data_IF_409053107527
#
_entry.id   IF_409053107527
#
_cell.length_a   1.000
_cell.length_b   1.000
_cell.length_c   1.000
_cell.angle_alpha   90.00
_cell.angle_beta   90.00
_cell.angle_gamma   90.00
#
_symmetry.space_group_name_H-M   'P 1'
#
loop_
_entity.id
_entity.type
_entity.pdbx_description
1 polymer ?
#
# COMPACT_ATOMS: atom_id res chain seq x y z
N UNK A 1 1.15 11.25 5.82
CA UNK A 1 -0.52 10.62 5.04
C UNK A 1 -1.25 9.41 5.34
N UNK A 2 -0.11 8.18 4.77
CA UNK A 2 -0.24 7.00 5.44
C UNK A 2 -0.71 6.47 6.97
N UNK A 3 0.06 7.13 7.57
CA UNK A 3 0.18 7.10 9.08
C UNK A 3 -1.26 7.64 9.91
N UNK A 4 -1.73 8.58 9.15
CA UNK A 4 -3.30 9.22 9.85
C UNK A 4 -4.24 8.09 9.42
N UNK A 5 -4.47 7.32 8.19
CA UNK A 5 -5.20 6.22 7.80
C UNK A 5 -4.92 5.54 8.49
N UNK A 6 -4.29 4.67 9.23
CA UNK A 6 -3.86 3.22 10.12
C UNK A 6 -5.13 3.51 11.42
N UNK A 7 -6.01 4.60 11.77
CA UNK A 7 -6.97 4.56 12.25
C UNK A 7 -8.32 3.87 12.08
N UNK A 8 -8.19 3.82 10.83
CA UNK A 8 -9.31 2.75 9.92
C UNK A 8 -9.18 1.89 10.35
N UNK A 9 -10.27 0.99 10.89
CA UNK A 9 -10.17 -0.56 11.07
C UNK A 9 -10.40 -1.19 9.91
N UNK A 10 -9.46 -2.13 10.04
CA UNK A 10 -9.22 -3.70 8.59
C UNK A 10 -9.47 -4.48 9.20
N UNK A 11 -11.13 -5.00 9.61
CA UNK A 11 -11.60 -6.34 9.78
C UNK A 11 -11.19 -7.22 9.08
N UNK A 12 -11.23 -7.37 7.97
CA UNK A 12 -10.49 -8.62 7.13
C UNK A 12 -9.38 -8.85 7.28
N UNK A 13 -8.57 -8.03 7.76
CA UNK A 13 -6.81 -8.30 8.31
C UNK A 13 -6.99 -8.99 8.97
N UNK A 14 -7.57 -9.18 10.64
CA UNK A 14 -8.04 -9.97 11.61
C UNK A 14 -7.74 -11.59 11.60
N UNK A 15 -9.25 -11.70 10.19
CA UNK A 15 -9.59 -13.16 10.37
C UNK A 15 -8.20 -13.14 9.04
N UNK A 16 -8.25 -12.95 8.12
CA UNK A 16 -6.56 -13.47 7.17
C UNK A 16 -5.34 -13.79 8.34
N UNK A 17 -5.11 -12.73 9.12
CA UNK A 17 -3.73 -12.95 10.11
C UNK A 17 -4.26 -14.57 10.96
N UNK A 18 -5.15 -14.50 11.30
CA UNK A 18 -5.68 -15.37 12.18
C UNK A 18 -5.28 -16.75 10.96
N UNK A 19 -6.06 -16.96 10.02
CA UNK A 19 -5.95 -17.97 9.66
C UNK A 19 -4.40 -18.33 9.10
N UNK A 20 -3.33 -17.16 8.67
CA UNK A 20 -2.21 -17.42 8.30
C UNK A 20 -1.56 -18.02 9.64
N UNK A 21 -1.77 -17.44 10.37
CA UNK A 21 -1.04 -18.23 11.97
C UNK A 21 -1.54 -19.62 11.75
N UNK A 22 -2.40 -20.02 11.46
CA UNK A 22 -3.20 -21.70 11.41
C UNK A 22 -2.85 -22.23 10.20
N UNK A 23 -2.32 -21.62 10.11
CA UNK A 23 -1.63 -22.32 8.24
C UNK A 23 -0.37 -22.84 9.25
N UNK A 24 0.74 -21.52 9.39
CA UNK A 24 1.98 -21.94 9.80
C UNK A 24 1.71 -22.98 10.82
N UNK A 25 1.24 -22.80 11.86
CA UNK A 25 1.15 -23.90 13.05
C UNK A 25 0.86 -25.34 12.65
N UNK A 26 -0.54 -25.49 11.40
CA UNK A 26 -0.91 -26.90 11.28
C UNK A 26 0.60 -27.17 10.63
N UNK A 27 1.45 -26.84 9.58
CA UNK A 27 2.29 -26.95 8.52
C UNK A 27 3.54 -27.50 9.79
N UNK A 28 3.77 -26.93 10.94
CA UNK A 28 5.22 -26.97 11.64
C UNK A 28 4.87 -28.09 12.31
N UNK A 29 3.61 -28.22 12.80
CA UNK A 29 2.39 -29.25 13.60
C UNK A 29 2.78 -30.75 12.53
N UNK A 30 2.08 -30.56 11.86
CA UNK A 30 2.36 -31.90 10.72
C UNK A 30 4.05 -32.14 10.34
N UNK A 31 4.85 -31.09 10.20
CA UNK A 31 6.49 -31.45 9.60
C UNK A 31 7.19 -32.41 11.35
N UNK A 32 6.58 -31.97 12.19
CA UNK A 32 6.83 -32.34 13.67
C UNK A 32 6.22 -33.60 13.59
N UNK A 33 5.21 -33.92 13.32
CA UNK A 33 4.48 -35.49 13.25
C UNK A 33 5.59 -36.40 12.28
N UNK A 34 6.02 -35.90 11.43
CA UNK A 34 6.45 -37.01 10.41
C UNK A 34 7.88 -36.81 10.81
N UNK A 35 8.35 -35.92 11.43
CA UNK A 35 10.08 -36.55 11.98
C UNK A 35 10.03 -37.52 13.73
N UNK A 36 8.89 -37.54 13.97
CA UNK A 36 8.98 -38.74 14.97
C UNK A 36 9.22 -40.34 14.10
N UNK A 37 10.23 -40.89 14.93
CA UNK A 37 10.83 -42.09 14.55
C UNK A 37 9.73 -43.11 14.92
N UNK A 38 9.42 -44.02 13.69
CA UNK A 38 8.28 -44.89 13.78
C UNK A 38 8.66 -46.51 15.12
N UNK A 39 9.74 -46.21 15.60
CA UNK A 39 10.07 -46.92 16.58
C UNK A 39 9.49 -46.31 18.15
N UNK A 40 8.57 -46.14 18.02
CA UNK A 40 7.02 -45.76 19.16
C UNK A 40 7.17 -44.98 20.11
N UNK A 41 8.78 -44.13 20.66
CA UNK A 41 8.83 -43.58 21.80
C UNK A 41 8.12 -42.39 21.37
N UNK A 42 7.19 -41.78 21.60
CA UNK A 42 7.04 -40.86 22.05
C UNK A 42 7.59 -39.72 22.41
N UNK A 43 7.44 -38.78 22.03
CA UNK A 43 8.30 -37.36 22.34
C UNK A 43 7.57 -36.67 23.36
N UNK A 44 8.52 -36.71 24.33
CA UNK A 44 7.68 -35.92 25.63
C UNK A 44 6.96 -34.48 25.12
N UNK A 45 5.91 -33.85 26.18
CA UNK A 45 4.92 -33.10 25.88
C UNK A 45 6.31 -31.80 26.15
N UNK A 46 6.84 -32.09 27.33
CA UNK A 46 8.04 -30.80 27.13
C UNK A 46 9.09 -30.51 25.56
N UNK A 47 9.11 -31.44 24.97
CA UNK A 47 10.38 -31.64 23.61
C UNK A 47 9.40 -31.08 22.76
N UNK A 48 8.12 -31.85 22.59
CA UNK A 48 7.02 -31.44 21.43
C UNK A 48 6.91 -29.74 21.15
N UNK A 49 6.57 -29.28 22.95
CA UNK A 49 6.09 -28.07 22.78
C UNK A 49 7.27 -26.90 22.44
N UNK A 50 8.72 -27.21 23.07
CA UNK A 50 9.95 -26.64 22.85
C UNK A 50 9.85 -26.56 21.14
N UNK A 51 10.05 -27.70 20.82
CA UNK A 51 10.76 -27.97 19.38
C UNK A 51 9.68 -27.49 18.26
N UNK A 52 8.37 -27.43 18.73
CA UNK A 52 6.80 -26.73 17.77
C UNK A 52 7.01 -25.67 17.49
N UNK A 53 7.58 -24.84 19.38
CA UNK A 53 7.86 -23.54 19.10
C UNK A 53 8.72 -22.74 18.52
N UNK A 54 9.51 -23.26 18.61
CA UNK A 54 11.33 -22.95 17.65
C UNK A 54 11.12 -23.56 15.87
N UNK A 55 9.98 -24.20 15.39
CA UNK A 55 9.74 -24.23 14.34
C UNK A 55 8.75 -23.14 13.81
N UNK A 56 7.76 -22.66 14.19
CA UNK A 56 6.76 -21.76 14.43
C UNK A 56 7.75 -20.64 14.11
N UNK A 57 8.84 -20.38 15.23
CA UNK A 57 9.57 -19.37 15.48
C UNK A 57 8.97 -17.58 16.01
N UNK A 58 9.60 -16.76 15.97
CA UNK A 58 9.15 -15.53 17.08
C UNK A 58 8.52 -14.66 16.14
N UNK A 59 8.75 -14.60 15.07
CA UNK A 59 7.62 -13.43 13.67
C UNK A 59 6.78 -14.07 13.58
N UNK A 60 5.28 -13.40 13.54
CA UNK A 60 4.02 -13.75 13.14
C UNK A 60 3.82 -14.13 11.40
N UNK A 61 3.93 -14.99 11.45
CA UNK A 61 3.73 -15.31 9.97
C UNK A 61 3.12 -14.52 8.99
N UNK A 62 1.75 -14.01 9.43
CA UNK A 62 0.86 -12.75 8.68
C UNK A 62 1.78 -11.63 8.82
N UNK A 63 2.94 -11.19 9.40
CA UNK A 63 3.81 -9.93 9.43
C UNK A 63 4.91 -10.45 8.37
N UNK A 64 5.56 -11.50 8.39
CA UNK A 64 6.09 -11.99 7.12
C UNK A 64 5.41 -11.87 5.83
N UNK A 65 3.74 -12.06 5.51
CA UNK A 65 3.18 -12.21 4.30
C UNK A 65 3.06 -10.68 4.18
N UNK A 66 3.26 -9.80 4.49
CA UNK A 66 2.64 -8.43 4.61
C UNK A 66 3.89 -7.83 4.33
N UNK A 67 4.69 -8.41 4.80
CA UNK A 67 6.50 -7.44 4.23
C UNK A 67 6.74 -8.08 2.67
N UNK A 68 6.65 -9.38 2.69
CA UNK A 68 6.49 -9.53 1.30
C UNK A 68 5.70 -9.27 -0.22
N UNK A 69 4.75 -8.64 0.61
CA UNK A 69 3.75 -7.85 -0.22
C UNK A 69 4.12 -6.36 -0.45
N UNK A 70 4.43 -5.93 0.55
CA UNK A 70 5.32 -4.57 1.17
C UNK A 70 6.37 -4.38 -0.27
N UNK A 71 7.02 -5.08 0.06
CA UNK A 71 8.77 -5.25 -0.86
C UNK A 71 8.40 -5.51 -2.31
N UNK A 72 7.34 -6.26 -3.02
CA UNK A 72 7.07 -6.43 -4.40
C UNK A 72 6.26 -4.70 -4.70
N UNK A 73 5.40 -4.17 -4.21
CA UNK A 73 4.70 -3.18 -4.35
C UNK A 73 5.96 -1.82 -4.07
N UNK A 74 7.08 -1.63 -3.64
CA UNK A 74 7.71 -0.76 -3.08
C UNK A 74 9.13 -1.15 -4.25
N UNK A 75 9.34 -2.07 -5.08
CA UNK A 75 9.82 -2.54 -6.49
C UNK A 75 9.16 -2.12 -7.52
N UNK A 76 7.90 -2.30 -7.53
CA UNK A 76 6.98 -1.98 -8.47
C UNK A 76 6.74 0.03 -8.68
N UNK A 77 6.60 0.56 -7.36
CA UNK A 77 6.96 2.06 -7.51
C UNK A 77 8.56 2.44 -8.35
N UNK A 78 9.59 2.13 -7.29
CA UNK A 78 10.66 2.22 -7.75
C UNK A 78 11.01 2.16 -9.37
N UNK A 79 10.83 1.16 -9.61
CA UNK A 79 10.87 0.56 -11.47
C UNK A 79 9.82 1.80 -12.25
N UNK A 80 8.82 2.29 -11.78
CA UNK A 80 7.74 3.24 -12.81
C UNK A 80 8.48 4.91 -12.30
N UNK A 81 9.25 4.93 -11.28
CA UNK A 81 9.91 6.10 -10.82
C UNK A 81 10.75 6.33 -11.63
N UNK A 82 11.80 5.03 -11.57
CA UNK A 82 12.79 5.12 -12.89
C UNK A 82 12.70 5.17 -14.17
N UNK A 83 11.45 4.71 -14.59
CA UNK A 83 11.02 4.51 -16.28
C UNK A 83 10.82 6.21 -16.38
N UNK A 84 10.29 6.61 -15.89
CA UNK A 84 9.43 7.92 -15.65
C UNK A 84 10.75 9.00 -15.87
N UNK A 85 11.12 9.37 -14.62
CA UNK A 85 12.63 10.16 -14.38
C UNK A 85 12.86 9.92 -15.70
N UNK A 86 13.79 9.03 -16.24
CA UNK A 86 14.67 8.52 -17.66
C UNK A 86 14.02 8.85 -18.67
N UNK A 87 12.87 9.25 -19.13
CA UNK A 87 11.97 9.31 -20.16
C UNK A 87 12.31 11.04 -20.15
N UNK A 88 11.96 11.55 -19.23
CA UNK A 88 12.07 12.87 -19.10
C UNK A 88 13.66 13.65 -19.46
N UNK A 89 14.24 12.46 -19.23
CA UNK A 89 15.86 12.91 -19.66
C UNK A 89 16.06 13.43 -18.64
N UNK A 90 16.07 12.58 -17.14
CA UNK A 90 16.88 13.24 -15.98
C UNK A 90 17.97 12.12 -16.10
N UNK A 91 18.87 12.65 -14.98
CA UNK A 91 20.14 11.83 -14.73
C UNK A 91 19.82 10.94 -13.42
N UNK A 92 19.03 9.63 -13.62
CA UNK A 92 18.49 8.23 -12.86
C UNK A 92 19.98 7.41 -13.02
N UNK A 93 19.41 6.80 -12.07
CA UNK A 93 20.52 5.76 -11.25
C UNK A 93 20.77 4.39 -12.29
N UNK A 94 21.35 2.98 -11.91
CA UNK A 94 21.23 2.36 -12.32
C UNK A 94 19.55 1.90 -12.77
N UNK A 95 18.91 0.85 -13.33
CA UNK A 95 17.61 0.22 -13.13
C UNK A 95 18.03 -0.88 -12.20
N UNK A 96 16.42 -0.17 -11.26
CA UNK A 96 16.59 -0.95 -10.06
C UNK A 96 15.97 -2.65 -10.18
N UNK A 97 16.87 -3.41 -9.70
CA UNK A 97 16.44 -5.15 -9.97
C UNK A 97 15.18 -5.29 -8.81
N UNK A 98 14.10 -6.22 -9.77
CA UNK A 98 12.83 -6.51 -9.42
C UNK A 98 12.84 -7.97 -9.55
N UNK A 99 12.04 -8.61 -8.55
CA UNK A 99 11.51 -9.86 -9.00
C UNK A 99 10.33 -10.19 -9.83
N UNK A 100 10.22 -11.16 -10.45
CA UNK A 100 9.10 -11.49 -11.80
C UNK A 100 7.58 -11.02 -11.42
N UNK A 101 7.06 -10.91 -10.17
CA UNK A 101 6.08 -10.53 -9.95
C UNK A 101 5.98 -8.72 -9.83
N UNK A 102 6.74 -7.84 -9.62
CA UNK A 102 7.01 -6.66 -9.39
C UNK A 102 7.02 -6.24 -11.34
N UNK A 103 8.05 -7.46 -12.06
CA UNK A 103 8.57 -6.85 -13.57
C UNK A 103 6.75 -6.96 -14.17
N UNK A 104 5.93 -8.04 -14.17
CA UNK A 104 4.59 -8.10 -14.42
C UNK A 104 3.91 -7.39 -14.51
N UNK A 105 3.68 -7.26 -12.61
CA UNK A 105 3.01 -5.26 -12.61
C UNK A 105 3.35 -3.96 -13.21
N UNK A 106 5.28 -3.69 -13.24
CA UNK A 106 5.21 -3.06 -13.94
C UNK A 106 4.91 -3.05 -15.85
N UNK A 107 4.62 -4.19 -16.37
CA UNK A 107 4.10 -4.41 -17.59
C UNK A 107 2.40 -3.88 -17.75
N UNK A 108 1.85 -4.53 -16.45
CA UNK A 108 0.65 -3.50 -16.80
C UNK A 108 0.24 -2.33 -16.62
N UNK A 109 1.69 -1.68 -15.53
CA UNK A 109 1.39 -0.35 -16.06
C UNK A 109 1.74 0.36 -17.45
N UNK A 110 2.91 0.00 -17.81
CA UNK A 110 3.24 0.13 -19.17
C UNK A 110 1.92 0.13 -19.96
N UNK A 111 0.98 -0.70 -19.74
CA UNK A 111 -0.05 -1.21 -20.85
C UNK A 111 -0.88 -0.01 -20.62
N UNK A 112 -1.46 0.59 -19.19
CA UNK A 112 -2.27 1.49 -18.73
C UNK A 112 -1.56 2.97 -19.25
N UNK A 113 -0.06 2.99 -19.13
CA UNK A 113 0.17 4.18 -19.68
C UNK A 113 -0.45 4.22 -21.01
N UNK A 114 0.24 3.56 -21.63
CA UNK A 114 -0.07 3.83 -23.24
C UNK A 114 -1.40 3.91 -23.51
N UNK A 115 -2.23 2.98 -23.06
CA UNK A 115 -3.36 3.32 -23.14
C UNK A 115 -4.59 4.92 -22.88
N UNK A 116 -3.49 5.51 -21.80
CA UNK A 116 -4.42 6.71 -21.43
C UNK A 116 -3.07 8.00 -22.13
N UNK A 117 -2.40 7.36 -22.54
CA UNK A 117 -1.78 8.59 -22.84
C UNK A 117 -0.32 9.35 -21.84
N UNK A 118 -0.12 8.62 -21.08
CA UNK A 118 0.27 9.29 -19.35
C UNK A 118 1.18 10.26 -20.16
N UNK A 119 1.27 11.55 -19.44
CA UNK A 119 2.49 12.32 -19.84
C UNK A 119 2.54 12.72 -18.57
N UNK A 120 3.70 12.60 -17.57
CA UNK A 120 4.20 12.81 -16.37
C UNK A 120 4.43 14.69 -15.90
N UNK A 121 3.87 15.18 -15.16
CA UNK A 121 4.06 16.61 -14.82
C UNK A 121 4.77 16.37 -13.23
N UNK A 122 4.66 15.58 -12.31
CA UNK A 122 5.61 15.72 -10.96
C UNK A 122 5.63 14.02 -10.24
N UNK A 123 7.02 13.41 -10.28
CA UNK A 123 6.80 12.25 -9.94
C UNK A 123 7.54 12.23 -8.46
N UNK A 124 6.67 11.51 -7.22
CA UNK A 124 7.29 11.32 -6.57
C UNK A 124 7.59 12.81 -5.31
N UNK A 125 6.92 13.53 -5.49
CA UNK A 125 6.57 14.78 -5.29
C UNK A 125 5.91 14.75 -3.66
N UNK A 126 6.93 15.12 -2.44
CA UNK A 126 6.26 15.76 -1.71
C UNK A 126 5.39 16.66 -1.65
N UNK A 127 3.81 16.52 -0.96
CA UNK A 127 3.19 17.31 -1.01
C UNK A 127 2.55 17.65 0.62
N UNK A 128 1.80 18.93 1.02
CA UNK A 128 1.17 18.99 2.52
C UNK A 128 0.44 19.96 2.18
N UNK A 129 -0.38 19.80 3.58
CA UNK A 129 -1.36 21.00 3.36
C UNK A 129 -1.14 21.24 4.67
N UNK A 130 -0.89 22.46 5.06
CA UNK A 130 -0.78 23.35 6.30
C UNK A 130 -2.08 23.72 6.90
N UNK A 131 -3.32 24.10 6.46
CA UNK A 131 -4.02 24.25 7.08
C UNK A 131 -4.72 23.13 7.82
N UNK A 132 -4.45 22.00 7.09
CA UNK A 132 -5.52 20.56 7.79
C UNK A 132 -4.40 19.83 8.88
N UNK A 133 -2.84 20.48 8.08
CA UNK A 133 -1.61 19.81 9.31
C UNK A 133 -1.54 18.30 9.32
N UNK A 134 -0.93 18.20 7.36
CA UNK A 134 -0.81 17.08 7.03
C UNK A 134 0.42 16.85 6.00
N UNK A 135 1.43 15.79 5.54
CA UNK A 135 1.87 15.95 4.46
C UNK A 135 2.19 14.23 4.69
N UNK A 136 2.65 13.81 2.52
CA UNK A 136 2.79 13.02 2.34
C UNK A 136 3.65 12.99 1.05
N UNK A 137 4.24 11.93 0.22
CA UNK A 137 4.12 11.72 -0.96
C UNK A 137 3.66 11.04 -2.71
N UNK A 138 3.17 12.21 -3.49
CA UNK A 138 2.38 11.40 -4.56
C UNK A 138 3.08 10.45 -5.08
N UNK A 139 2.48 9.60 -5.63
CA UNK A 139 3.43 8.82 -6.33
C UNK A 139 3.97 9.57 -7.62
N UNK A 140 2.31 10.18 -8.68
CA UNK A 140 2.60 10.81 -9.90
C UNK A 140 1.83 11.82 -9.67
N UNK A 141 1.64 12.80 -10.45
CA UNK A 141 0.91 13.94 -10.81
C UNK A 141 1.14 14.15 -12.65
N UNK A 142 -0.14 13.59 -13.09
CA UNK A 142 0.47 13.93 -14.75
C UNK A 142 -1.20 14.02 -15.74
N UNK A 143 -0.76 14.40 -16.66
CA UNK A 143 -1.94 14.47 -17.65
C UNK A 143 -2.52 13.22 -18.65
N UNK A 144 -3.11 13.03 -18.06
CA UNK A 144 -3.80 11.58 -18.98
C UNK A 144 -5.30 11.66 -20.17
N UNK A 145 -5.39 10.59 -20.70
CA UNK A 145 -6.85 10.44 -21.25
C UNK A 145 -7.77 9.56 -20.56
N UNK A 146 -8.56 9.99 -19.90
CA UNK A 146 -8.96 9.41 -19.37
C UNK A 146 -11.04 9.40 -20.01
N UNK A 147 -11.67 8.32 -20.55
CA UNK A 147 -13.12 8.54 -20.98
C UNK A 147 -13.99 8.44 -19.83
N UNK A 148 -15.35 9.01 -19.55
CA UNK A 148 -15.01 9.92 -21.21
C UNK A 148 -14.98 11.32 -20.42
N UNK A 149 -14.25 11.99 -20.01
CA UNK A 149 -13.66 13.04 -19.47
C UNK A 149 -12.96 13.44 -20.34
N UNK A 150 -12.37 12.86 -20.95
CA UNK A 150 -10.59 13.23 -22.18
C UNK A 150 -9.68 13.94 -21.27
N UNK A 151 -8.86 14.94 -22.01
CA UNK A 151 -7.66 14.74 -21.39
C UNK A 151 -7.86 15.55 -20.00
N UNK A 152 -7.24 15.07 -18.60
CA UNK A 152 -7.58 15.58 -17.27
C UNK A 152 -6.24 15.70 -16.26
N UNK A 153 -5.95 16.64 -15.71
CA UNK A 153 -4.98 16.52 -14.69
C UNK A 153 -5.34 15.27 -13.60
N UNK A 154 -4.19 14.94 -13.52
CA UNK A 154 -4.72 13.28 -12.14
C UNK A 154 -3.67 12.92 -11.10
N UNK A 155 -3.64 13.52 -9.69
CA UNK A 155 -3.21 12.45 -8.84
C UNK A 155 -3.11 10.56 -8.85
N UNK A 156 -2.17 10.39 -9.40
CA UNK A 156 -2.27 9.28 -9.82
C UNK A 156 -1.63 8.42 -8.71
N UNK A 157 -2.24 6.65 -8.40
CA UNK A 157 -1.80 6.63 -7.09
C UNK A 157 -1.60 4.56 -7.32
N UNK A 158 -0.47 4.26 -7.69
CA UNK A 158 -0.50 2.91 -8.13
C UNK A 158 -0.39 1.79 -7.04
N UNK A 159 -1.03 0.60 -6.58
CA UNK A 159 -1.61 -0.37 -5.92
C UNK A 159 -0.93 -1.38 -6.74
N UNK A 160 -0.68 -2.74 -5.97
CA UNK A 160 -0.10 -3.74 -6.04
C UNK A 160 -0.55 -4.65 -4.97
N UNK A 161 -2.15 -4.56 -4.45
CA UNK A 161 -2.44 -4.96 -3.60
C UNK A 161 -3.50 -5.91 -4.51
N UNK A 162 -4.58 -7.14 -3.62
CA UNK A 162 -5.68 -7.60 -4.20
C UNK A 162 -7.18 -6.64 -4.96
N UNK A 163 -7.33 -5.44 -4.10
CA UNK A 163 -7.94 -4.28 -4.56
C UNK A 163 -7.93 -3.44 -4.56
N UNK A 164 -8.66 -2.07 -4.56
CA UNK A 164 -8.42 -1.20 -4.31
C UNK A 164 -9.76 -0.96 -3.10
N UNK A 165 -8.96 -0.28 -2.19
CA UNK A 165 -9.42 -0.21 -0.82
C UNK A 165 -9.98 1.34 -0.60
N UNK A 166 -10.65 1.47 -0.10
CA UNK A 166 -11.33 2.64 0.86
C UNK A 166 -10.23 4.21 1.03
N UNK A 167 -9.87 3.09 1.46
CA UNK A 167 -8.18 4.39 2.35
C UNK A 167 -7.46 4.58 1.10
N UNK A 168 -7.47 4.14 0.04
CA UNK A 168 -6.30 4.67 -0.84
C UNK A 168 -7.35 5.94 -2.13
N UNK A 169 -8.70 6.29 -1.71
CA UNK A 169 -9.40 6.92 -2.62
C UNK A 169 -9.14 7.85 -1.41
N UNK A 170 -9.05 7.82 0.04
CA UNK A 170 -8.59 9.03 0.85
C UNK A 170 -7.39 9.26 1.10
N UNK A 171 -6.37 8.45 0.37
CA UNK A 171 -5.34 9.15 0.27
C UNK A 171 -5.38 9.90 -0.60
N UNK A 172 -5.59 9.65 -1.88
CA UNK A 172 -5.63 10.61 -3.20
C UNK A 172 -6.41 11.69 -2.93
N UNK A 173 -7.20 11.81 -2.38
CA UNK A 173 -8.07 13.20 -2.28
C UNK A 173 -7.17 14.02 -1.26
N UNK A 174 -6.12 13.54 -0.21
CA UNK A 174 -5.56 14.01 0.52
C UNK A 174 -4.41 14.85 0.05
N UNK A 175 -4.13 14.19 -1.19
CA UNK A 175 -2.79 13.90 -2.16
C UNK A 175 -3.38 15.48 -2.95
N UNK A 176 -4.75 15.62 -3.67
CA UNK A 176 -5.21 16.29 -4.70
C UNK A 176 -5.35 17.58 -3.78
N UNK A 177 -6.34 17.59 -2.58
CA UNK A 177 -6.28 18.72 -1.78
C UNK A 177 -4.95 19.54 -1.91
N UNK A 178 -3.53 18.95 -1.11
CA UNK A 178 -2.47 19.35 -0.91
C UNK A 178 -1.51 20.11 -1.90
N UNK A 179 -2.00 19.21 -3.21
CA UNK A 179 -1.42 19.63 -4.30
C UNK A 179 -1.86 21.21 -4.98
N UNK A 180 -3.13 21.32 -5.02
CA UNK A 180 -4.40 22.28 -4.60
C UNK A 180 -3.55 23.37 -3.87
N UNK A 181 -3.31 23.05 -2.56
CA UNK A 181 -2.92 24.27 -1.81
C UNK A 181 -1.67 24.88 -1.67
N UNK A 182 -0.60 24.16 -2.38
CA UNK A 182 0.13 24.19 -2.27
C UNK A 182 0.45 25.04 -4.09
N UNK A 183 -0.43 25.45 -4.68
CA UNK A 183 -0.64 26.10 -5.77
C UNK A 183 0.21 25.09 -7.12
N UNK A 184 0.13 24.16 -6.99
CA UNK A 184 0.65 23.10 -8.15
C UNK A 184 -0.27 22.44 -9.22
N UNK A 185 -1.92 22.99 -9.20
CA UNK A 185 -2.33 22.56 -9.66
C UNK A 185 -3.63 23.12 -9.38
N UNK A 186 -4.93 23.30 -10.22
CA UNK A 186 -6.40 23.96 -10.42
C UNK A 186 -7.27 23.21 -9.25
N UNK A 187 -8.35 23.63 -8.94
CA UNK A 187 -9.55 22.92 -8.45
C UNK A 187 -10.02 21.88 -9.36
N UNK A 188 -9.50 21.75 -10.54
CA UNK A 188 -10.09 20.68 -11.66
C UNK A 188 -9.01 19.39 -11.90
N UNK A 189 -8.94 18.75 -10.81
CA UNK A 189 -7.92 18.09 -10.30
C UNK A 189 -8.51 16.31 -10.19
N UNK A 190 -8.38 15.43 -11.43
CA UNK A 190 -9.29 13.72 -10.78
C UNK A 190 -7.79 13.32 -9.97
N UNK A 191 -8.63 12.14 -9.24
CA UNK A 191 -7.75 11.25 -8.94
C UNK A 191 -7.86 9.75 -9.54
N UNK A 192 -6.85 9.38 -10.04
CA UNK A 192 -7.03 7.96 -10.34
C UNK A 192 -6.30 7.05 -9.58
N UNK A 193 -6.44 5.76 -8.75
CA UNK A 193 -6.01 4.64 -7.71
C UNK A 193 -6.15 3.93 -9.39
N UNK A 194 -5.01 3.15 -9.26
CA UNK A 194 -4.75 1.99 -10.52
C UNK A 194 -4.00 0.78 -9.64
N UNK A 195 -5.06 -0.28 -9.84
CA UNK A 195 -4.57 -1.72 -9.39
C UNK A 195 -3.51 -2.53 -10.07
N UNK A 196 -2.45 -2.48 -10.15
CA UNK A 196 -1.80 -3.00 -11.10
C UNK A 196 -1.39 -4.73 -10.13
N UNK A 197 -1.96 -5.59 -11.43
CA UNK A 197 -2.10 -7.17 -11.83
C UNK A 197 -0.41 -7.60 -11.01
N UNK A 198 -0.02 -8.62 -10.23
CA UNK A 198 1.37 -8.76 -10.12
C UNK A 198 1.64 -10.64 -10.88
N UNK A 199 0.42 -11.35 -11.33
CA UNK A 199 0.42 -12.26 -12.25
C UNK A 199 -0.28 -12.54 -13.01
N UNK A 200 -0.29 -13.70 -13.92
CA UNK A 200 -1.02 -13.88 -15.04
C UNK A 200 -2.11 -14.52 -14.38
N UNK A 201 -2.57 -14.70 -13.62
CA UNK A 201 -3.85 -14.97 -12.81
C UNK A 201 -4.65 -14.05 -12.16
N UNK A 202 -4.16 -13.31 -11.87
CA UNK A 202 -4.70 -12.21 -11.56
C UNK A 202 -6.34 -11.22 -12.93
N UNK A 203 -7.14 -10.79 -12.32
CA UNK A 203 -7.77 -10.24 -13.21
C UNK A 203 -6.86 -8.62 -13.37
N UNK A 204 -7.23 -8.49 -15.23
CA UNK A 204 -6.75 -7.09 -15.48
C UNK A 204 -6.86 -5.87 -14.70
N UNK A 205 -5.79 -4.62 -14.95
CA UNK A 205 -5.60 -3.78 -13.87
C UNK A 205 -6.93 -3.47 -14.08
N UNK A 206 -7.57 -2.70 -12.16
CA UNK A 206 -8.42 -2.25 -11.39
C UNK A 206 -8.35 -0.72 -11.81
N UNK A 207 -9.10 -0.08 -11.93
CA UNK A 207 -9.21 1.41 -11.97
C UNK A 207 -10.13 2.39 -11.50
N UNK A 208 -10.16 2.94 -10.29
CA UNK A 208 -10.72 3.63 -10.11
C UNK A 208 -10.46 5.11 -10.22
N UNK A 209 -11.43 5.92 -10.91
CA UNK A 209 -10.71 6.96 -11.30
C UNK A 209 -12.15 8.12 -10.56
N UNK A 210 -11.30 9.18 -9.57
CA UNK A 210 -12.32 9.90 -9.16
C UNK A 210 -12.64 11.35 -9.18
N UNK A 211 -13.86 11.79 -9.53
CA UNK A 211 -14.03 12.89 -10.44
C UNK A 211 -13.40 14.46 -9.68
N UNK A 212 -13.58 15.22 -9.40
CA UNK A 212 -13.24 16.91 -8.87
C UNK A 212 -14.22 17.23 -7.43
N UNK A 213 -15.32 16.43 -7.89
CA UNK A 213 -16.44 16.68 -6.87
C UNK A 213 -16.50 15.72 -6.06
N UNK A 214 -16.70 14.50 -6.39
CA UNK A 214 -15.97 13.11 -5.30
C UNK A 214 -14.60 13.30 -4.59
N UNK A 215 -13.56 14.32 -4.95
CA UNK A 215 -12.57 14.47 -4.04
C UNK A 215 -12.94 15.66 -3.49
N UNK A 216 -13.78 16.34 -3.62
CA UNK A 216 -14.26 17.48 -2.69
C UNK A 216 -14.86 16.46 -0.69
N UNK A 217 -15.92 15.47 -1.59
CA UNK A 217 -16.42 14.65 -0.62
C UNK A 217 -15.49 13.35 0.15
N UNK A 218 -14.40 12.76 -0.60
CA UNK A 218 -13.67 11.95 -0.36
C UNK A 218 -12.20 12.67 0.95
N UNK A 219 -12.27 13.84 0.92
CA UNK A 219 -11.28 15.07 1.21
C UNK A 219 -11.89 15.25 2.51
N UNK A 220 -13.34 15.44 2.80
CA UNK A 220 -14.22 15.93 4.17
C UNK A 220 -14.21 14.20 5.36
N UNK A 221 -14.34 13.33 4.60
CA UNK A 221 -13.53 12.07 5.05
C UNK A 221 -12.68 12.00 5.58
N UNK A 222 -11.24 12.14 4.95
CA UNK A 222 -10.20 11.86 5.11
C UNK A 222 -10.22 12.95 6.21
N UNK A 223 -10.42 14.25 6.67
CA UNK A 223 -10.35 15.56 7.51
C UNK A 223 -11.01 14.96 9.30
N UNK A 224 -12.23 14.26 8.54
CA UNK A 224 -12.48 13.27 10.01
C UNK A 224 -11.98 12.33 9.99
N UNK A 225 -11.16 11.38 9.53
CA UNK A 225 -10.53 10.60 10.21
C UNK A 225 -9.07 10.98 10.53
N UNK A 226 -8.31 12.10 10.19
CA UNK A 226 -7.69 13.04 10.57
C UNK A 226 -7.86 13.47 12.11
N UNK A 227 -9.15 13.89 12.53
CA UNK A 227 -9.55 14.44 13.61
C UNK A 227 -9.33 12.68 14.59
N UNK A 228 -9.84 11.57 14.39
CA UNK A 228 -10.03 10.86 15.08
C UNK A 228 -8.62 10.31 15.31
N UNK A 229 -7.29 10.10 14.61
CA UNK A 229 -6.09 10.20 14.13
C UNK A 229 -5.59 11.03 15.59
N UNK A 230 -5.92 12.20 15.53
CA UNK A 230 -5.31 13.63 16.31
C UNK A 230 -5.69 13.39 17.43
N UNK A 231 -7.13 13.01 18.04
CA UNK A 231 -7.36 12.66 19.21
C UNK A 231 -6.61 11.14 20.20
N UNK A 232 -6.57 9.87 19.01
CA UNK A 232 -5.91 9.08 19.27
C UNK A 232 -4.75 9.25 19.96
N UNK A 233 -3.67 9.95 19.32
CA UNK A 233 -2.22 10.51 19.37
C UNK A 233 -2.03 11.38 20.34
N UNK A 234 -2.55 12.05 20.75
CA UNK A 234 -3.41 12.79 22.51
C UNK A 234 -3.30 11.79 23.73
N UNK A 235 -3.89 10.99 23.23
CA UNK A 235 -4.32 10.04 24.39
C UNK A 235 -2.83 9.14 24.41
N UNK A 236 -2.24 8.85 23.55
CA UNK A 236 -1.19 7.64 23.87
C UNK A 236 -0.13 8.68 24.40
N UNK A 237 0.03 10.02 23.46
CA UNK A 237 1.28 10.85 24.62
C UNK A 237 0.81 11.31 26.11
N UNK A 238 -0.52 11.49 26.56
CA UNK A 238 -0.76 11.34 27.89
C UNK A 238 -0.37 10.33 28.77
N UNK A 239 -0.73 8.94 28.00
CA UNK A 239 -0.22 7.67 28.79
C UNK A 239 0.96 7.56 29.04
N UNK A 240 1.47 8.05 27.66
CA UNK A 240 3.57 8.04 28.16
C UNK A 240 3.94 9.01 29.15
N UNK A 241 3.35 10.17 29.38
CA UNK A 241 4.05 11.13 30.38
C UNK A 241 3.45 10.14 31.74
N UNK A 242 2.35 10.28 31.78
CA UNK A 242 1.96 9.49 33.11
C UNK A 242 2.61 8.16 33.56
N UNK A 243 3.01 7.37 32.38
CA UNK A 243 3.91 6.02 33.03
C UNK A 243 5.18 6.62 33.37
N UNK A 244 6.09 7.68 33.03
CA UNK A 244 6.97 7.98 33.11
C UNK A 244 7.27 9.06 34.66
N UNK A 245 5.96 9.33 35.23
CA UNK A 245 5.82 9.91 36.17
C UNK A 245 5.83 9.20 37.62
#
# INVERSE_FOLDING_TARGET
MTSILSVVGKPALINWAANTERALVIEAASNLWEDIPINGKKMSRTAYVATLTERIGKQKAHQKELAKAADIGSQVHALIEWNLRRELGQIVGPEPTVQDKAAWAFMSYEDWRKATKLVPVAIEQVVWSTQHRYAGTMDLFADVLIEPYGSCHVVLDWKTGKGIYPEALLQNAAYVQALIEMGHATTLVHGAVVRLPKVETDPEFEVRIITPEEQVELFKVFVNVKALWDWSQAIEAARKVAAKA
#
